data_IF_612699274555
#
_entry.id   IF_612699274555
#
_cell.length_a   1.000
_cell.length_b   1.000
_cell.length_c   1.000
_cell.angle_alpha   90.00
_cell.angle_beta   90.00
_cell.angle_gamma   90.00
#
_symmetry.space_group_name_H-M   'P 1'
#
loop_
_entity.id
_entity.type
_entity.pdbx_description
1 polymer ?
#
# COMPACT_ATOMS: atom_id res chain seq x y z
N UNK A 1 -4.27 43.46 -3.78
CA UNK A 1 -4.57 42.31 -3.70
C UNK A 1 -5.42 41.86 -2.53
N UNK A 2 -6.66 41.19 -2.61
CA UNK A 2 -7.93 41.09 -1.67
C UNK A 2 -7.00 40.14 -0.84
N UNK A 3 -7.00 40.85 1.27
CA UNK A 3 -6.95 39.66 1.87
C UNK A 3 -7.85 38.38 1.72
N UNK A 4 -9.35 38.78 1.66
CA UNK A 4 -9.78 37.76 1.18
C UNK A 4 -9.80 36.47 -0.15
N UNK A 5 -9.12 36.88 -0.88
CA UNK A 5 -8.29 36.14 -1.88
C UNK A 5 -7.48 35.11 -1.64
N UNK A 6 -6.22 35.92 -0.47
CA UNK A 6 -5.24 35.32 -0.38
C UNK A 6 -5.45 34.09 0.39
N UNK A 7 -6.78 34.39 1.29
CA UNK A 7 -7.33 33.10 2.64
C UNK A 7 -7.67 32.28 1.49
N UNK A 8 -8.77 32.38 0.54
CA UNK A 8 -9.35 31.78 0.13
C UNK A 8 -8.28 30.35 -0.54
N UNK A 9 -7.35 31.05 -1.12
CA UNK A 9 -5.94 30.15 -1.90
C UNK A 9 -5.56 29.54 -1.03
N UNK A 10 -5.29 29.60 0.36
CA UNK A 10 -4.69 29.41 1.35
C UNK A 10 -4.99 27.91 1.81
N UNK A 11 -6.55 28.66 1.78
CA UNK A 11 -7.44 27.16 2.40
C UNK A 11 -7.37 25.87 1.32
N UNK A 12 -7.34 25.88 0.05
CA UNK A 12 -7.16 25.30 -1.31
C UNK A 12 -6.19 24.45 -1.38
N UNK A 13 -4.99 24.89 -0.61
CA UNK A 13 -4.11 24.03 -0.54
C UNK A 13 -3.58 23.23 0.21
N UNK A 14 -4.68 22.78 0.92
CA UNK A 14 -4.88 21.62 2.50
C UNK A 14 -4.76 20.61 2.07
N UNK A 15 -5.08 19.99 0.78
CA UNK A 15 -5.17 18.63 0.63
C UNK A 15 -4.30 18.07 0.51
N UNK A 16 -3.91 17.19 1.96
CA UNK A 16 -2.93 16.34 1.68
C UNK A 16 -3.52 15.01 1.53
N UNK A 17 -1.70 14.78 0.69
CA UNK A 17 -1.52 13.87 0.39
C UNK A 17 -2.49 12.51 0.93
N UNK A 18 -3.42 12.12 0.19
CA UNK A 18 -4.08 11.07 1.23
C UNK A 18 -3.60 9.66 0.81
N UNK A 19 -2.55 8.38 1.57
CA UNK A 19 -1.96 7.73 1.12
C UNK A 19 -3.01 6.67 0.20
N UNK A 20 -3.00 6.52 -1.30
CA UNK A 20 -4.04 5.76 -1.67
C UNK A 20 -4.02 4.53 -1.28
N UNK A 21 -5.02 3.91 -0.73
CA UNK A 21 -4.80 2.27 -0.73
C UNK A 21 -5.64 1.76 -1.63
N UNK A 22 -4.42 0.19 -2.18
CA UNK A 22 -5.28 -0.15 -3.13
C UNK A 22 -5.39 -1.43 -2.48
N UNK A 23 -6.76 -2.46 -3.07
CA UNK A 23 -6.83 -3.62 -2.84
C UNK A 23 -6.70 -4.49 -4.05
N UNK A 24 -6.31 -5.66 -3.67
CA UNK A 24 -6.06 -6.73 -5.15
C UNK A 24 -6.87 -8.15 -4.54
N UNK A 25 -7.40 -8.64 -5.59
CA UNK A 25 -7.84 -9.90 -4.99
C UNK A 25 -7.21 -10.88 -5.91
N UNK A 26 -7.03 -11.94 -5.59
CA UNK A 26 -6.06 -12.85 -6.29
C UNK A 26 -7.27 -14.10 -6.51
N UNK A 27 -7.57 -14.43 -7.25
CA UNK A 27 -8.59 -15.69 -7.95
C UNK A 27 -7.52 -16.82 -8.27
N UNK A 28 -8.33 -18.05 -8.27
CA UNK A 28 -7.99 -19.16 -8.80
C UNK A 28 -8.39 -19.38 -10.37
N UNK A 29 -8.08 -20.53 -10.73
CA UNK A 29 -7.90 -21.05 -12.19
C UNK A 29 -9.87 -20.99 -12.54
N UNK A 30 -10.86 -21.32 -11.16
CA UNK A 30 -11.92 -21.71 -11.55
C UNK A 30 -12.64 -19.94 -10.92
N UNK A 31 -11.73 -19.02 -10.81
CA UNK A 31 -12.07 -17.76 -10.38
C UNK A 31 -12.56 -17.29 -9.12
N UNK A 32 -12.68 -17.88 -8.33
CA UNK A 32 -12.92 -18.19 -6.99
C UNK A 32 -11.87 -17.42 -5.75
N UNK A 33 -11.92 -16.60 -5.50
CA UNK A 33 -10.60 -15.69 -4.11
C UNK A 33 -10.27 -16.53 -3.88
N UNK A 34 -8.33 -16.65 -3.54
CA UNK A 34 -7.64 -17.56 -3.04
C UNK A 34 -7.30 -16.43 -2.13
N UNK A 35 -7.07 -15.47 -2.17
CA UNK A 35 -6.35 -14.29 -1.04
C UNK A 35 -6.39 -12.95 -1.69
N UNK A 36 -5.88 -12.14 -0.99
CA UNK A 36 -6.30 -10.52 -1.22
C UNK A 36 -4.93 -9.90 -0.54
N UNK A 37 -4.24 -8.68 -1.66
CA UNK A 37 -3.33 -7.97 -1.11
C UNK A 37 -3.90 -6.15 -0.63
N UNK A 38 -3.16 -5.44 0.14
CA UNK A 38 -3.65 -4.25 0.62
C UNK A 38 -2.30 -3.55 0.59
N UNK A 39 -2.24 -2.63 -0.14
CA UNK A 39 -1.07 -1.73 -0.15
C UNK A 39 -1.16 -0.48 -0.09
N UNK A 40 -0.50 0.42 1.04
CA UNK A 40 -0.76 1.52 1.33
C UNK A 40 0.72 2.37 1.12
N UNK A 41 0.92 3.31 0.50
CA UNK A 41 2.07 3.86 0.27
C UNK A 41 3.09 2.95 -0.32
N UNK A 42 4.06 2.42 0.25
CA UNK A 42 5.47 1.20 -0.03
C UNK A 42 5.37 0.35 0.75
N UNK A 43 4.25 0.20 1.51
CA UNK A 43 3.91 -1.21 2.34
C UNK A 43 3.00 -2.13 1.69
N UNK A 44 2.58 -3.01 1.49
CA UNK A 44 1.64 -4.49 1.00
C UNK A 44 1.70 -5.36 2.28
N UNK A 45 0.03 -5.78 2.51
CA UNK A 45 0.29 -6.47 3.46
C UNK A 45 -0.97 -8.05 2.90
N UNK A 46 -0.58 -9.08 2.73
CA UNK A 46 -1.02 -9.93 2.09
C UNK A 46 -1.63 -11.20 2.81
N UNK A 47 -2.81 -11.10 3.01
CA UNK A 47 -3.81 -11.89 3.22
C UNK A 47 -4.64 -13.73 2.59
N UNK A 48 -4.76 -14.55 3.15
CA UNK A 48 -5.29 -15.58 2.67
C UNK A 48 -6.96 -15.35 2.39
N UNK A 49 -7.77 -16.43 1.87
CA UNK A 49 -8.61 -16.35 1.68
C UNK A 49 -9.81 -15.86 2.79
N UNK A 50 -9.16 -16.25 3.72
CA UNK A 50 -10.02 -16.10 4.80
C UNK A 50 -9.88 -14.63 5.55
N UNK A 51 -8.79 -13.70 5.10
CA UNK A 51 -8.59 -12.34 5.60
C UNK A 51 -7.44 -12.48 6.79
N UNK A 52 -6.93 -13.56 6.76
CA UNK A 52 -6.11 -13.62 7.73
C UNK A 52 -4.91 -13.10 7.27
N UNK A 53 -3.53 -12.12 7.93
CA UNK A 53 -2.07 -11.73 7.51
C UNK A 53 -1.63 -12.70 7.43
N UNK A 54 -0.58 -12.92 6.35
CA UNK A 54 -0.21 -14.32 6.08
C UNK A 54 1.20 -13.31 5.59
N UNK A 55 1.85 -12.69 4.83
CA UNK A 55 3.05 -11.78 4.99
C UNK A 55 2.91 -10.32 4.96
N UNK A 56 4.04 -9.72 4.28
CA UNK A 56 3.91 -8.30 4.48
C UNK A 56 5.41 -8.03 3.42
N UNK A 57 5.30 -6.98 2.67
CA UNK A 57 6.25 -6.60 2.21
C UNK A 57 6.32 -4.86 1.54
N UNK A 58 7.82 -4.33 1.84
CA UNK A 58 8.16 -3.03 2.25
C UNK A 58 8.70 -2.53 0.65
N UNK A 59 8.34 -1.72 -0.07
CA UNK A 59 9.36 -1.43 -0.97
C UNK A 59 10.10 0.00 -0.25
N UNK A 60 11.34 -0.01 -0.76
CA UNK A 60 12.46 1.17 0.04
C UNK A 60 12.64 1.95 -1.51
N UNK A 61 12.97 3.11 -0.95
CA UNK A 61 13.18 4.34 -2.36
C UNK A 61 14.34 3.72 -3.07
N UNK A 62 15.25 3.05 -2.65
CA UNK A 62 15.83 2.39 -4.15
C UNK A 62 15.76 1.21 -4.60
N UNK A 63 14.28 0.68 -4.59
CA UNK A 63 13.50 -0.20 -5.69
C UNK A 63 14.28 -1.66 -5.32
N UNK A 64 14.53 -1.98 -3.88
CA UNK A 64 14.34 -2.96 -3.43
C UNK A 64 13.09 -3.38 -2.00
N UNK A 65 12.66 -4.42 -2.76
CA UNK A 65 11.21 -4.80 -1.78
C UNK A 65 11.73 -5.65 -0.61
N UNK A 66 11.49 -5.42 0.33
CA UNK A 66 12.13 -6.87 1.90
C UNK A 66 10.12 -7.23 1.68
N UNK A 67 10.34 -8.40 2.04
CA UNK A 67 9.50 -9.27 2.25
C UNK A 67 9.29 -10.01 3.54
N UNK A 68 8.80 -9.82 4.96
CA UNK A 68 8.24 -10.54 5.91
C UNK A 68 7.21 -11.05 6.28
N UNK A 69 7.57 -12.39 6.81
CA UNK A 69 6.73 -13.77 6.95
C UNK A 69 5.27 -12.88 7.80
N UNK A 70 4.13 -13.57 8.63
CA UNK A 70 3.29 -12.97 9.66
C UNK A 70 3.65 -12.61 10.80
N UNK A 71 4.73 -13.04 11.51
CA UNK A 71 5.73 -12.59 12.88
C UNK A 71 6.07 -11.56 12.46
N UNK A 72 5.96 -10.71 10.87
CA UNK A 72 7.22 -9.80 10.91
C UNK A 72 8.55 -9.96 11.07
N UNK A 73 9.23 -11.16 10.58
CA UNK A 73 10.61 -11.61 10.31
C UNK A 73 11.07 -11.59 9.39
N UNK A 74 11.99 -10.80 8.75
CA UNK A 74 12.27 -10.58 7.06
C UNK A 74 12.52 -11.60 6.72
N UNK A 75 12.12 -12.52 5.59
CA UNK A 75 12.48 -13.64 4.51
C UNK A 75 13.29 -13.59 3.90
N UNK A 76 12.97 -12.58 2.73
CA UNK A 76 13.76 -12.08 1.65
C UNK A 76 13.96 -10.33 0.98
N UNK A 77 14.72 -10.34 0.48
CA UNK A 77 14.87 -8.83 -0.53
C UNK A 77 14.85 -9.51 -1.98
N UNK A 78 14.14 -8.41 -2.54
CA UNK A 78 13.60 -8.63 -3.65
C UNK A 78 14.15 -7.52 -4.25
N UNK A 79 15.34 -7.09 -5.40
CA UNK A 79 15.83 -5.85 -6.10
C UNK A 79 14.76 -5.82 -7.62
N UNK A 80 13.97 -4.70 -7.71
CA UNK A 80 13.19 -3.92 -8.78
C UNK A 80 13.95 -3.33 -9.63
N UNK A 81 15.11 -3.58 -10.68
CA UNK A 81 15.38 -2.71 -11.57
C UNK A 81 15.26 -2.02 -12.36
#
# INVERSE_FOLDING_TARGET
MNKLIVIIIFMFLLVSAVAQTKTTTYKNKSGNPAGYSKQTGNKTVYYDKSYNKTSTSKESKNGTTTFYNKQGSKTSTKKTK
#
